data_IF_673908315837
#
_entry.id   IF_673908315837
#
_cell.length_a   1.000
_cell.length_b   1.000
_cell.length_c   1.000
_cell.angle_alpha   90.00
_cell.angle_beta   90.00
_cell.angle_gamma   90.00
#
_symmetry.space_group_name_H-M   'P 1'
#
loop_
_entity.id
_entity.type
_entity.pdbx_description
1 polymer ?
#
# COMPACT_ATOMS: atom_id res chain seq x y z
N UNK A 1 -13.41 -18.38 15.24
CA UNK A 1 -12.44 -17.32 14.80
C UNK A 1 -12.93 -16.32 13.85
N UNK A 2 -12.50 -15.13 14.03
CA UNK A 2 -12.95 -14.44 13.35
C UNK A 2 -12.17 -14.22 12.09
N UNK A 3 -12.73 -14.33 10.76
CA UNK A 3 -11.29 -14.22 9.99
C UNK A 3 -11.49 -12.53 9.56
N UNK A 4 -10.39 -12.42 9.74
CA UNK A 4 -9.91 -10.84 9.66
C UNK A 4 -8.95 -10.96 8.22
N UNK A 5 -9.31 -10.13 7.11
CA UNK A 5 -8.68 -9.47 6.27
C UNK A 5 -8.08 -8.09 6.27
N UNK A 6 -6.93 -7.82 6.02
CA UNK A 6 -6.04 -6.77 6.17
C UNK A 6 -6.00 -5.82 4.76
N UNK A 7 -6.52 -5.25 4.23
CA UNK A 7 -6.58 -3.70 3.27
C UNK A 7 -5.63 -2.53 3.76
N UNK A 8 -4.65 -3.22 2.95
CA UNK A 8 -3.54 -1.57 3.42
C UNK A 8 -3.24 -0.85 2.25
N UNK A 9 -3.59 0.40 2.13
CA UNK A 9 -3.27 1.29 1.28
C UNK A 9 -2.16 1.58 0.58
N UNK A 10 -2.31 2.05 -0.88
CA UNK A 10 -0.61 2.71 -1.50
C UNK A 10 -0.41 3.49 -0.40
N UNK A 11 0.48 4.78 -0.36
CA UNK A 11 1.00 5.88 0.12
C UNK A 11 2.66 6.63 0.37
N UNK A 12 3.31 5.47 0.02
CA UNK A 12 4.75 6.05 0.38
C UNK A 12 5.18 5.69 1.33
N UNK A 13 5.88 6.86 1.78
CA UNK A 13 6.71 6.28 3.18
C UNK A 13 5.59 6.52 4.37
N UNK A 14 4.31 6.89 3.83
CA UNK A 14 2.78 7.22 5.02
C UNK A 14 3.00 6.06 5.29
N UNK A 15 3.09 4.65 4.33
CA UNK A 15 2.52 3.13 4.78
C UNK A 15 3.18 2.83 6.14
N UNK A 16 4.10 3.60 7.07
CA UNK A 16 4.51 3.27 7.79
C UNK A 16 3.26 2.71 9.31
N UNK A 17 2.31 3.93 9.14
CA UNK A 17 1.19 4.04 9.81
C UNK A 17 0.64 2.80 9.73
N UNK A 18 0.43 1.87 9.01
CA UNK A 18 -0.28 0.62 8.73
C UNK A 18 0.37 -0.59 9.49
N UNK A 19 1.77 -0.34 10.25
CA UNK A 19 2.24 -1.33 11.40
C UNK A 19 1.86 -0.74 12.88
N UNK A 20 1.35 0.30 12.81
CA UNK A 20 0.65 1.47 14.28
C UNK A 20 -0.81 0.72 14.10
N UNK A 21 -1.14 0.58 12.85
CA UNK A 21 -2.79 0.44 12.82
C UNK A 21 -2.71 -1.43 13.24
N UNK A 22 -2.14 -2.20 12.69
CA UNK A 22 -2.04 -3.80 12.22
C UNK A 22 -1.67 -3.95 14.01
N UNK A 23 -0.75 -3.31 15.04
CA UNK A 23 -0.30 -2.81 16.21
C UNK A 23 -1.56 -2.82 16.88
N UNK A 24 -2.37 -2.37 16.59
CA UNK A 24 -3.49 -2.10 17.33
C UNK A 24 -4.71 -2.90 17.46
N UNK A 25 -4.90 -3.58 16.33
CA UNK A 25 -5.95 -4.77 15.91
C UNK A 25 -5.20 -5.73 16.96
N UNK A 26 -4.05 -6.00 16.56
CA UNK A 26 -3.93 -7.21 16.98
C UNK A 26 -3.51 -7.26 18.62
N UNK A 27 -4.01 -6.10 19.45
CA UNK A 27 -3.93 -6.02 20.85
C UNK A 27 -5.51 -6.46 21.42
N UNK A 28 -6.00 -5.73 20.27
CA UNK A 28 -7.96 -6.76 20.64
C UNK A 28 -8.09 -8.01 20.55
N UNK A 29 -7.07 -8.81 20.15
CA UNK A 29 -7.41 -9.97 19.96
C UNK A 29 -7.73 -10.51 18.54
N UNK A 30 -7.99 -9.72 17.50
CA UNK A 30 -8.30 -9.70 16.68
C UNK A 30 -6.54 -10.05 15.57
N UNK A 31 -6.49 -11.11 14.65
CA UNK A 31 -5.65 -11.47 14.22
C UNK A 31 -5.74 -11.66 12.63
N UNK A 32 -4.75 -10.70 11.67
CA UNK A 32 -4.56 -10.79 10.63
C UNK A 32 -4.59 -12.58 9.75
N UNK A 33 -5.68 -13.20 9.17
CA UNK A 33 -5.28 -14.44 8.34
C UNK A 33 -5.38 -14.04 6.80
N UNK A 34 -5.52 -12.76 6.50
CA UNK A 34 -4.64 -12.52 4.96
C UNK A 34 -4.40 -10.91 4.68
N UNK A 35 -3.36 -10.76 4.29
CA UNK A 35 -3.21 -9.51 4.18
C UNK A 35 -3.45 -8.91 2.63
N UNK A 36 -3.85 -8.44 2.32
CA UNK A 36 -4.14 -7.94 0.87
C UNK A 36 -3.37 -5.93 0.82
N UNK A 37 -2.61 -5.96 -0.17
CA UNK A 37 -1.57 -4.47 -0.48
C UNK A 37 -1.54 -4.16 -1.62
N UNK A 38 -1.46 -2.33 -1.66
CA UNK A 38 -1.14 -2.57 -3.05
C UNK A 38 -0.25 -1.16 -2.74
N UNK A 39 1.07 -1.13 -3.66
CA UNK A 39 2.32 -0.58 -3.58
C UNK A 39 2.96 -0.47 -2.62
N UNK A 40 3.42 0.83 -1.99
CA UNK A 40 4.26 0.14 -0.30
C UNK A 40 3.66 -0.42 0.69
N UNK A 41 2.35 -0.15 0.41
CA UNK A 41 1.68 -0.96 1.29
C UNK A 41 1.61 -2.92 1.01
N UNK A 42 1.63 -2.79 -0.05
CA UNK A 42 2.61 -4.62 -0.16
C UNK A 42 3.41 -4.94 0.37
N UNK A 43 4.26 -3.92 0.42
CA UNK A 43 5.50 -4.45 0.84
C UNK A 43 5.02 -4.37 2.35
N UNK A 44 4.49 -3.84 3.02
CA UNK A 44 4.50 -3.95 4.39
C UNK A 44 3.49 -5.00 4.57
N UNK A 45 2.73 -5.49 3.83
CA UNK A 45 1.53 -6.60 3.35
C UNK A 45 2.71 -7.62 3.93
N UNK A 46 3.71 -7.62 3.06
CA UNK A 46 4.75 -9.10 2.30
C UNK A 46 5.84 -9.04 3.77
N UNK A 47 6.07 -8.21 4.07
CA UNK A 47 6.85 -8.25 5.83
C UNK A 47 6.09 -8.95 6.90
N UNK A 48 4.75 -8.57 7.14
CA UNK A 48 3.96 -8.91 7.94
C UNK A 48 3.55 -10.30 7.70
N UNK A 49 3.50 -10.81 6.08
CA UNK A 49 3.01 -11.83 5.85
C UNK A 49 4.07 -13.01 5.95
N UNK A 50 5.38 -12.40 5.99
CA UNK A 50 6.41 -13.63 6.09
C UNK A 50 6.68 -13.68 7.96
N UNK A 51 6.12 -13.19 8.23
CA UNK A 51 6.18 -13.61 9.79
C UNK A 51 7.63 -12.91 10.84
N UNK A 52 7.77 -11.49 10.05
CA UNK A 52 8.09 -10.38 11.08
C UNK A 52 7.62 -9.79 11.73
N UNK A 53 8.32 -9.63 13.03
CA UNK A 53 7.59 -8.88 13.94
C UNK A 53 7.75 -7.48 13.63
N UNK A 54 6.40 -6.91 14.37
CA UNK A 54 6.36 -4.95 14.07
C UNK A 54 7.49 -4.45 14.21
N UNK A 55 8.25 -4.98 15.29
CA UNK A 55 9.57 -4.10 15.87
C UNK A 55 10.74 -4.33 14.43
N UNK A 56 10.48 -5.82 14.43
CA UNK A 56 11.88 -6.03 13.00
C UNK A 56 11.32 -4.83 11.38
N UNK A 57 10.12 -4.97 11.37
CA UNK A 57 9.19 -4.45 10.63
C UNK A 57 9.42 -2.84 10.25
N UNK A 58 9.61 -2.55 11.90
CA UNK A 58 9.91 -0.91 12.17
C UNK A 58 11.36 -0.64 11.44
N UNK A 59 11.90 -1.43 12.08
CA UNK A 59 13.34 -1.10 11.83
C UNK A 59 14.11 -1.08 10.26
N UNK A 60 13.63 -2.32 9.49
CA UNK A 60 13.41 -2.64 8.38
C UNK A 60 13.19 -0.84 7.60
N UNK A 61 12.53 -1.00 8.06
CA UNK A 61 11.61 0.60 7.37
C UNK A 61 12.49 1.80 7.53
N UNK A 62 13.13 1.97 8.77
CA UNK A 62 14.12 3.16 9.28
C UNK A 62 15.06 2.84 8.63
N UNK A 63 15.52 1.78 8.09
CA UNK A 63 16.83 1.51 7.64
C UNK A 63 16.81 1.89 6.04
N UNK A 64 15.70 2.08 5.40
CA UNK A 64 15.91 2.34 3.97
C UNK A 64 16.18 4.08 3.99
N UNK A 65 16.95 3.96 3.16
CA UNK A 65 17.39 5.68 2.23
C UNK A 65 16.79 5.56 1.13
N UNK A 66 16.18 7.15 0.93
CA UNK A 66 16.29 7.76 -0.26
C UNK A 66 16.43 6.68 -1.70
N UNK A 67 17.94 6.79 -1.40
CA UNK A 67 18.45 6.14 -2.86
C UNK A 67 18.38 4.89 -3.02
N UNK A 68 17.68 3.91 -2.30
CA UNK A 68 17.40 3.00 -2.41
C UNK A 68 15.98 2.47 -3.18
N UNK A 69 15.14 3.79 -2.71
CA UNK A 69 13.76 4.24 -3.70
C UNK A 69 13.63 4.67 -4.35
N UNK A 70 14.80 6.00 -4.50
CA UNK A 70 14.52 7.04 -5.68
C UNK A 70 15.86 7.61 -6.36
N UNK A 71 16.31 6.46 -6.67
CA UNK A 71 17.67 6.08 -7.22
C UNK A 71 17.50 7.08 -9.46
N UNK A 72 18.93 8.04 -9.48
CA UNK A 72 17.66 8.41 -10.31
C UNK A 72 18.44 7.34 -12.06
N UNK A 73 18.09 7.51 -12.79
CA UNK A 73 18.16 6.88 -13.99
C UNK A 73 19.19 7.92 -14.83
N UNK A 74 20.32 7.34 -15.10
CA UNK A 74 20.88 8.03 -16.41
C UNK A 74 19.99 8.64 -17.83
N UNK A 75 18.93 7.68 -18.14
CA UNK A 75 18.42 7.56 -19.08
C UNK A 75 17.21 8.89 -18.94
N UNK A 76 16.92 9.22 -17.16
CA UNK A 76 16.13 10.21 -17.06
C UNK A 76 16.64 11.91 -17.70
N UNK A 77 18.20 11.67 -17.76
CA UNK A 77 18.56 13.00 -18.62
C UNK A 77 18.26 12.75 -20.07
N UNK A 78 17.91 12.10 -20.87
CA UNK A 78 17.14 12.04 -22.36
C UNK A 78 15.71 12.53 -22.23
N UNK A 79 14.90 12.90 -20.69
CA UNK A 79 13.76 13.21 -21.03
C UNK A 79 12.92 12.92 -21.42
N UNK A 80 12.15 12.90 -22.78
CA UNK A 80 10.86 12.08 -23.76
C UNK A 80 11.50 11.00 -23.70
N UNK A 81 12.34 10.68 -23.93
CA UNK A 81 12.94 9.19 -24.20
C UNK A 81 13.43 8.14 -23.24
N UNK A 82 12.84 8.90 -21.91
CA UNK A 82 13.04 8.12 -20.63
C UNK A 82 11.89 6.90 -20.32
N UNK A 83 12.29 5.71 -19.85
CA UNK A 83 11.18 4.25 -19.35
C UNK A 83 10.80 5.10 -18.18
N UNK A 84 11.40 6.11 -17.33
CA UNK A 84 11.25 6.14 -15.86
C UNK A 84 12.20 7.15 -15.48
N UNK A 85 12.11 8.14 -14.18
CA UNK A 85 13.03 8.38 -13.26
C UNK A 85 14.38 8.05 -12.58
N UNK A 86 13.52 7.07 -12.08
CA UNK A 86 14.31 5.80 -11.45
C UNK A 86 14.68 4.59 -11.62
N UNK A 87 15.62 4.21 -11.35
CA UNK A 87 15.63 2.97 -11.80
C UNK A 87 15.26 1.86 -11.00
N UNK A 88 14.64 0.52 -11.31
CA UNK A 88 14.38 -0.68 -10.29
C UNK A 88 15.20 -1.18 -9.58
N UNK A 89 16.55 -1.26 -10.53
CA UNK A 89 17.24 -2.30 -9.82
C UNK A 89 17.90 -1.62 -8.27
N UNK A 90 17.89 -0.66 -7.69
CA UNK A 90 17.64 -0.52 -6.41
C UNK A 90 17.15 -0.51 -5.54
N UNK A 91 15.89 -0.36 -6.35
CA UNK A 91 14.41 -0.78 -5.42
C UNK A 91 14.29 -1.98 -5.22
N UNK A 92 14.11 -2.97 -6.19
CA UNK A 92 13.83 -4.69 -6.11
C UNK A 92 15.46 -4.91 -5.19
N UNK A 93 16.44 -4.29 -4.91
CA UNK A 93 16.87 -4.64 -3.89
C UNK A 93 16.54 -4.66 -2.49
N UNK A 94 16.58 -2.86 -2.64
CA UNK A 94 15.76 -2.48 -1.24
C UNK A 94 14.72 -3.62 -0.75
N UNK A 95 13.56 -3.79 -1.67
CA UNK A 95 12.71 -4.49 -1.21
C UNK A 95 13.43 -6.08 -1.04
N UNK A 96 13.88 -6.81 -1.73
CA UNK A 96 14.24 -7.91 -0.80
C UNK A 96 15.28 -8.30 0.05
N UNK A 97 15.40 -7.26 0.87
CA UNK A 97 16.28 -6.96 2.24
C UNK A 97 15.28 -6.79 3.00
N UNK A 98 13.81 -6.13 2.61
CA UNK A 98 13.23 -5.78 3.27
C UNK A 98 12.19 -7.17 3.56
N UNK A 99 11.66 -7.74 2.38
CA UNK A 99 11.00 -8.48 2.82
C UNK A 99 12.17 -10.36 2.49
N UNK A 100 12.25 -10.75 3.57
CA UNK A 100 12.96 -11.98 4.44
C UNK A 100 12.40 -13.35 3.10
N UNK A 101 11.31 -13.73 2.66
CA UNK A 101 10.68 -14.71 1.70
C UNK A 101 11.20 -14.09 0.26
N UNK A 102 11.27 -15.21 -0.51
CA UNK A 102 11.76 -15.31 -1.58
C UNK A 102 10.35 -15.55 -2.90
N UNK A 103 9.22 -16.30 -2.41
CA UNK A 103 8.08 -16.70 -3.03
C UNK A 103 6.48 -16.71 -1.90
N UNK A 104 5.81 -16.89 -2.29
CA UNK A 104 4.12 -16.88 -2.11
C UNK A 104 4.40 -17.81 -1.36
N UNK A 105 4.78 -18.79 -1.18
CA UNK A 105 4.73 -20.20 -0.61
C UNK A 105 5.35 -20.23 0.34
N UNK A 106 6.68 -19.04 0.80
CA UNK A 106 7.73 -19.14 1.75
C UNK A 106 6.89 -17.76 3.01
N UNK A 107 5.29 -17.92 2.64
CA UNK A 107 4.95 -16.56 3.42
C UNK A 107 4.17 -17.06 4.80
N UNK A 108 4.20 -17.01 6.08
CA UNK A 108 3.25 -17.53 7.31
C UNK A 108 2.06 -17.29 6.61
N UNK A 109 1.63 -15.70 6.40
CA UNK A 109 -0.31 -15.56 6.23
C UNK A 109 0.26 -15.43 5.22
N UNK A 110 -1.05 -15.40 4.44
CA UNK A 110 -2.28 -15.20 2.98
C UNK A 110 -1.34 -13.77 2.72
N UNK A 111 -0.90 -13.76 1.21
CA UNK A 111 -0.75 -11.90 0.59
C UNK A 111 -1.28 -12.41 -0.72
N UNK A 112 -2.06 -11.09 -0.86
CA UNK A 112 -2.43 -10.74 -2.36
C UNK A 112 -2.00 -9.04 -2.59
N UNK A 113 -1.17 -9.47 -3.79
CA UNK A 113 -0.36 -7.90 -3.99
C UNK A 113 -1.48 -7.23 -5.31
N UNK A 114 -1.54 -6.30 -5.43
CA UNK A 114 -2.40 -5.91 -6.52
C UNK A 114 -1.23 -5.14 -7.28
N UNK A 115 -1.53 -5.43 -8.85
CA UNK A 115 -1.02 -4.22 -9.89
C UNK A 115 -1.70 -4.08 -11.07
N UNK A 116 -1.65 -3.59 -12.10
CA UNK A 116 -2.22 -2.82 -13.42
C UNK A 116 -1.65 -3.42 -14.60
N UNK A 117 -2.05 -4.18 -15.06
CA UNK A 117 -1.45 -4.85 -16.19
C UNK A 117 -1.80 -3.93 -17.52
N UNK A 118 -0.91 -3.38 -18.18
CA UNK A 118 -0.76 -2.16 -19.09
C UNK A 118 -1.48 -2.19 -20.41
N UNK A 119 -1.87 -3.41 -21.09
CA UNK A 119 -2.24 -3.42 -22.12
C UNK A 119 -4.22 -3.74 -21.91
N UNK A 120 -4.26 -4.33 -20.76
CA UNK A 120 -5.97 -4.65 -20.44
C UNK A 120 -6.24 -3.43 -19.58
N UNK A 121 -5.31 -2.77 -19.13
CA UNK A 121 -6.27 -1.68 -17.87
C UNK A 121 -6.67 -2.49 -16.76
N UNK A 122 -6.63 -3.85 -16.36
CA UNK A 122 -7.27 -4.45 -15.60
C UNK A 122 -6.26 -4.66 -14.16
N UNK A 123 -7.01 -4.57 -12.74
CA UNK A 123 -6.59 -5.17 -12.23
C UNK A 123 -5.91 -6.55 -12.02
N UNK A 124 -4.33 -6.37 -11.82
CA UNK A 124 -3.92 -7.82 -11.69
C UNK A 124 -3.94 -8.19 -10.32
N UNK A 125 -3.93 -9.56 -9.87
CA UNK A 125 -3.15 -10.04 -8.72
C UNK A 125 -2.51 -10.79 -8.44
N UNK A 126 -1.44 -10.88 -7.72
CA UNK A 126 -0.41 -12.09 -7.41
C UNK A 126 -0.41 -12.30 -5.95
N UNK A 127 0.06 -13.71 -5.71
CA UNK A 127 -0.19 -14.38 -4.61
C UNK A 127 -1.32 -14.93 -4.40
N UNK A 128 -2.16 -15.15 -3.38
CA UNK A 128 -3.64 -15.51 -2.83
C UNK A 128 -4.63 -15.11 -4.10
N UNK A 129 -5.28 -15.85 -4.57
CA UNK A 129 -5.90 -15.43 -5.19
C UNK A 129 -5.90 -15.47 -6.54
N UNK A 130 -4.44 -14.91 -6.97
CA UNK A 130 -3.72 -14.55 -7.99
C UNK A 130 -2.77 -15.36 -8.31
N UNK A 131 -1.92 -14.86 -9.36
CA UNK A 131 -0.71 -15.14 -9.60
C UNK A 131 0.53 -15.66 -8.70
N UNK A 132 0.78 -16.82 -7.86
CA UNK A 132 1.95 -17.13 -7.29
C UNK A 132 2.85 -18.01 -7.22
N UNK A 133 3.12 -17.95 -8.70
CA UNK A 133 4.29 -18.67 -9.57
C UNK A 133 5.21 -17.77 -10.18
N UNK A 134 5.38 -16.44 -9.38
CA UNK A 134 6.11 -15.28 -9.87
C UNK A 134 6.96 -15.31 -8.89
N UNK A 135 8.29 -14.50 -9.18
CA UNK A 135 8.89 -14.28 -7.66
C UNK A 135 8.54 -13.27 -6.61
N UNK A 136 8.44 -13.49 -5.59
CA UNK A 136 7.62 -11.99 -4.77
C UNK A 136 8.69 -10.88 -4.68
N UNK A 137 9.36 -10.66 -5.31
CA UNK A 137 10.26 -9.25 -5.65
C UNK A 137 9.48 -8.95 -6.58
N UNK A 138 8.95 -9.69 -7.64
CA UNK A 138 9.04 -9.23 -9.14
C UNK A 138 6.83 -8.48 -8.75
N UNK A 139 6.87 -9.27 -7.97
CA UNK A 139 5.59 -8.46 -7.63
C UNK A 139 4.94 -7.49 -7.14
N UNK A 140 6.57 -7.47 -6.14
CA UNK A 140 5.90 -6.36 -5.07
C UNK A 140 7.10 -4.91 -6.19
N UNK A 141 7.66 -5.21 -6.66
CA UNK A 141 8.10 -4.44 -7.87
C UNK A 141 6.64 -3.76 -8.80
N UNK A 142 5.98 -5.04 -9.46
CA UNK A 142 5.04 -4.37 -10.55
C UNK A 142 4.35 -3.45 -9.54
N UNK A 143 3.85 -3.64 -8.13
CA UNK A 143 2.53 -3.33 -7.41
C UNK A 143 2.83 -1.64 -7.06
N UNK A 144 4.50 -1.41 -7.02
CA UNK A 144 5.05 -0.16 -6.60
C UNK A 144 5.74 0.43 -8.20
N UNK A 145 5.60 -0.04 -9.23
CA UNK A 145 5.93 0.36 -10.44
C UNK A 145 5.29 2.01 -10.87
N UNK A 146 4.74 2.74 -10.07
CA UNK A 146 4.30 3.96 -10.26
C UNK A 146 4.61 4.96 -11.48
N UNK A 147 4.03 4.76 -12.63
CA UNK A 147 4.07 5.44 -13.57
C UNK A 147 5.22 7.12 -13.98
N UNK A 148 5.62 7.41 -14.70
CA UNK A 148 6.61 8.35 -14.93
C UNK A 148 7.60 8.24 -13.89
N UNK A 149 7.54 7.30 -12.73
CA UNK A 149 8.64 7.47 -11.85
C UNK A 149 9.48 6.10 -11.96
N UNK A 150 8.78 4.94 -12.47
CA UNK A 150 9.30 3.76 -12.88
C UNK A 150 9.51 3.23 -13.80
N UNK A 151 9.69 2.21 -14.92
CA UNK A 151 9.08 1.63 -15.61
C UNK A 151 8.64 0.60 -15.56
N UNK A 152 7.39 0.32 -16.33
CA UNK A 152 6.33 -0.74 -15.97
C UNK A 152 7.00 -1.86 -15.75
N UNK A 153 6.83 -2.85 -14.72
CA UNK A 153 7.68 -3.96 -14.42
C UNK A 153 6.95 -5.22 -15.52
N UNK A 154 8.22 -5.71 -16.70
CA UNK A 154 8.00 -7.28 -17.13
C UNK A 154 8.08 -8.41 -16.76
N UNK A 155 6.76 -8.66 -16.60
CA UNK A 155 6.77 -10.18 -15.98
C UNK A 155 6.21 -11.55 -16.86
N UNK A 156 6.77 -12.79 -17.47
CA UNK A 156 6.23 -13.42 -18.27
C UNK A 156 5.40 -12.39 -19.93
N UNK A 157 5.81 -11.45 -20.57
CA UNK A 157 5.63 -10.39 -21.83
C UNK A 157 4.92 -9.90 -21.06
N UNK A 158 4.47 -9.48 -20.40
CA UNK A 158 3.69 -8.91 -19.78
C UNK A 158 4.02 -7.46 -19.19
N UNK A 159 3.14 -6.36 -19.46
CA UNK A 159 3.76 -5.16 -18.37
C UNK A 159 3.00 -4.46 -17.22
N UNK A 160 3.57 -4.49 -16.18
CA UNK A 160 2.02 -3.83 -15.35
C UNK A 160 2.67 -2.47 -14.62
N UNK A 161 1.99 -2.10 -14.09
CA UNK A 161 2.33 -0.63 -13.02
C UNK A 161 1.84 -0.46 -12.04
N UNK A 162 1.22 -0.12 -10.78
CA UNK A 162 1.58 0.36 -9.63
C UNK A 162 0.31 -0.16 -9.88
N UNK A 163 -0.56 -1.12 -8.56
CA UNK A 163 -2.18 -1.08 -8.37
C UNK A 163 -2.55 -0.01 -8.17
N UNK A 164 -2.04 0.81 -7.26
CA UNK A 164 -2.91 2.70 -6.86
C UNK A 164 -3.54 3.66 -8.12
N UNK A 165 -3.14 3.01 -9.15
CA UNK A 165 -3.65 3.57 -10.35
C UNK A 165 -5.12 3.23 -10.41
N UNK A 166 -5.65 2.08 -9.71
CA UNK A 166 -6.95 1.70 -10.29
C UNK A 166 -7.67 1.03 -9.05
N UNK A 167 -6.97 0.37 -7.93
CA UNK A 167 -7.15 0.67 -6.69
C UNK A 167 -6.28 0.36 -4.97
N UNK A 168 -6.04 1.61 -4.78
CA UNK A 168 -4.94 2.69 -4.00
C UNK A 168 -5.58 1.96 -2.40
N UNK A 169 -6.48 1.99 -2.20
CA UNK A 169 -7.12 0.92 -1.24
C UNK A 169 -8.08 -0.41 -1.85
N UNK A 170 -7.67 -1.54 -1.19
CA UNK A 170 -7.59 -2.38 -1.94
C UNK A 170 -8.90 -3.06 -1.18
N UNK A 171 -10.41 -2.47 -0.93
CA UNK A 171 -11.48 -3.46 -0.31
C UNK A 171 -11.86 -4.45 -1.03
N UNK A 172 -12.39 -3.65 -2.35
CA UNK A 172 -13.17 -5.05 -2.73
C UNK A 172 -12.66 -6.25 -2.94
N UNK A 173 -10.87 -6.32 -3.31
CA UNK A 173 -9.76 -7.21 -3.76
C UNK A 173 -9.79 -7.83 -2.27
N UNK A 174 -10.09 -7.63 -1.39
CA UNK A 174 -10.01 -8.11 0.55
C UNK A 174 -11.90 -8.43 1.13
N UNK A 175 -12.82 -7.98 0.20
CA UNK A 175 -14.12 -8.65 0.44
C UNK A 175 -14.04 -10.15 -0.30
N UNK A 176 -13.06 -10.09 -1.50
CA UNK A 176 -13.07 -11.54 -2.11
C UNK A 176 -12.55 -12.51 -1.46
N UNK A 177 -12.02 -12.56 -0.57
CA UNK A 177 -12.03 -13.62 0.58
C UNK A 177 -12.97 -14.32 1.60
N UNK A 178 -13.95 -13.51 1.37
CA UNK A 178 -15.20 -13.71 2.26
C UNK A 178 -14.49 -13.68 3.83
N UNK A 179 -14.14 -12.53 4.42
CA UNK A 179 -13.90 -12.34 5.35
C UNK A 179 -15.33 -11.57 6.25
N UNK A 180 -15.35 -12.03 7.49
CA UNK A 180 -16.19 -11.35 8.92
C UNK A 180 -15.21 -9.76 9.01
N UNK A 181 -14.55 -9.43 8.64
CA UNK A 181 -13.86 -8.54 9.01
C UNK A 181 -12.81 -7.89 8.03
N UNK A 182 -13.04 -6.75 7.30
CA UNK A 182 -12.45 -5.88 6.79
C UNK A 182 -11.73 -5.01 7.33
N UNK A 183 -10.16 -5.20 7.80
CA UNK A 183 -9.78 -4.11 8.32
C UNK A 183 -8.67 -3.09 7.63
N UNK A 184 -9.31 -2.43 7.15
CA UNK A 184 -8.51 -1.02 6.07
C UNK A 184 -8.12 -0.07 6.80
N UNK A 185 -6.47 0.36 6.47
CA UNK A 185 -5.69 1.14 6.43
C UNK A 185 -5.23 2.28 5.70
N UNK A 186 -6.11 3.47 5.06
CA UNK A 186 -6.03 4.04 4.20
C UNK A 186 -5.33 5.19 4.73
N UNK A 187 -3.84 5.31 3.89
CA UNK A 187 -2.81 6.91 3.86
C UNK A 187 -2.73 7.15 2.35
N UNK A 188 -4.00 6.76 1.40
CA UNK A 188 -3.26 7.33 0.16
C UNK A 188 -3.53 8.64 0.14
N UNK A 189 -3.41 9.04 -1.36
CA UNK A 189 -3.66 10.39 -1.29
C UNK A 189 -4.72 10.97 -1.30
N UNK A 190 -5.03 11.76 -0.33
CA UNK A 190 -6.08 13.23 -0.58
C UNK A 190 -6.36 14.22 -1.21
N UNK A 191 -7.10 14.67 -1.65
CA UNK A 191 -7.49 16.09 -2.49
C UNK A 191 -7.33 17.01 -1.62
N UNK A 192 -7.87 17.26 -0.62
CA UNK A 192 -7.82 18.22 0.27
C UNK A 192 -6.12 17.94 1.39
N UNK A 193 -5.43 17.59 0.08
CA UNK A 193 -3.93 17.33 1.49
C UNK A 193 -2.61 17.68 0.03
N UNK A 194 -3.09 18.92 -1.01
CA UNK A 194 -2.49 19.42 -1.72
C UNK A 194 -1.14 19.69 -1.54
N UNK A 195 -0.26 19.26 -1.76
CA UNK A 195 1.61 20.03 -1.22
C UNK A 195 1.25 21.40 -1.64
N UNK A 196 1.70 22.65 -0.39
CA UNK A 196 1.91 23.79 -0.97
C UNK A 196 2.52 24.11 -2.23
N UNK A 197 1.92 25.02 -2.78
CA UNK A 197 3.18 24.90 -3.97
C UNK A 197 4.66 25.72 -3.84
N UNK A 198 5.57 25.20 -3.89
CA UNK A 198 6.91 25.90 -4.04
C UNK A 198 7.90 25.01 -2.95
N UNK A 199 8.84 24.62 -3.47
CA UNK A 199 10.41 23.91 -3.26
C UNK A 199 10.89 22.50 -3.37
N UNK A 200 10.25 21.32 -4.44
CA UNK A 200 10.65 20.58 -5.35
C UNK A 200 11.79 20.91 -6.52
N UNK A 201 12.63 20.50 -6.48
CA UNK A 201 13.67 20.55 -7.64
C UNK A 201 12.86 19.35 -8.78
N UNK A 202 11.54 19.10 -8.67
CA UNK A 202 10.62 18.17 -9.72
C UNK A 202 10.61 19.07 -10.94
N UNK A 203 11.02 18.34 -12.17
CA UNK A 203 10.62 19.13 -13.41
C UNK A 203 8.98 19.62 -13.60
N UNK A 204 8.62 20.48 -14.04
CA UNK A 204 7.55 20.98 -13.86
C UNK A 204 6.40 20.01 -14.44
N UNK A 205 6.61 19.26 -15.61
CA UNK A 205 5.84 17.98 -16.40
C UNK A 205 5.80 16.54 -15.24
N UNK A 206 6.75 16.30 -14.51
CA UNK A 206 6.74 15.14 -13.84
C UNK A 206 5.63 15.56 -12.66
N UNK A 207 5.73 16.64 -11.86
CA UNK A 207 5.20 17.68 -11.06
C UNK A 207 3.05 17.36 -11.31
N UNK A 208 2.92 17.70 -12.59
CA UNK A 208 1.86 17.99 -13.20
C UNK A 208 1.23 16.78 -13.08
N UNK A 209 2.30 15.54 -13.98
CA UNK A 209 1.56 14.11 -14.21
C UNK A 209 1.33 13.60 -12.37
N UNK A 210 2.39 13.76 -11.92
CA UNK A 210 2.43 13.26 -10.38
C UNK A 210 0.92 14.02 -9.45
N UNK A 211 0.60 15.05 -9.99
CA UNK A 211 -0.82 15.64 -9.15
C UNK A 211 -1.45 15.06 -10.00
N UNK A 212 -1.87 14.98 -11.11
CA UNK A 212 -3.38 14.24 -12.03
C UNK A 212 -3.27 13.00 -11.33
N UNK A 213 -2.21 12.00 -11.08
CA UNK A 213 -2.18 10.90 -10.47
C UNK A 213 -3.19 10.77 -9.32
N UNK A 214 -2.40 11.53 -8.39
CA UNK A 214 -3.20 11.51 -7.32
C UNK A 214 -4.22 12.21 -6.96
N UNK A 215 -5.22 13.12 -8.06
CA UNK A 215 -6.36 13.23 -8.33
C UNK A 215 -7.56 12.20 -8.16
N UNK A 216 -6.80 11.49 -9.33
CA UNK A 216 -7.45 10.04 -10.16
C UNK A 216 -7.85 9.24 -9.23
N UNK A 217 -6.45 9.15 -8.14
CA UNK A 217 -6.43 7.96 -6.84
C UNK A 217 -7.26 8.24 -5.78
N UNK A 218 -7.18 9.67 -5.52
CA UNK A 218 -8.26 9.81 -4.34
C UNK A 218 -9.84 9.96 -4.84
N UNK A 219 -10.15 10.48 -6.17
CA UNK A 219 -11.30 10.44 -6.47
C UNK A 219 -11.97 8.67 -6.68
N UNK A 220 -11.24 7.86 -7.17
CA UNK A 220 -11.80 7.04 -7.15
C UNK A 220 -11.30 5.75 -5.70
N UNK A 221 -11.11 6.45 -4.52
CA UNK A 221 -10.62 5.82 -3.43
C UNK A 221 -12.13 6.15 -2.66
N UNK A 222 -11.86 7.59 -2.51
CA UNK A 222 -13.41 8.04 -2.53
C UNK A 222 -14.78 7.55 -2.97
N UNK A 223 -14.73 7.51 -4.08
CA UNK A 223 -15.96 7.10 -4.84
C UNK A 223 -16.17 5.14 -4.43
N UNK A 224 -15.28 4.78 -4.06
CA UNK A 224 -15.40 3.34 -3.71
C UNK A 224 -15.46 3.49 -2.19
N UNK A 225 -15.24 4.38 -1.08
CA UNK A 225 -15.63 4.19 0.21
C UNK A 225 -16.77 4.88 0.31
N UNK A 226 -17.61 5.47 -0.60
CA UNK A 226 -18.90 5.71 -0.99
C UNK A 226 -20.11 4.89 -0.90
N UNK A 227 -19.46 3.83 -2.07
CA UNK A 227 -20.28 2.33 -2.24
C UNK A 227 -20.06 1.31 -0.66
N UNK A 228 -18.65 1.81 -0.46
CA UNK A 228 -19.02 0.48 0.94
C UNK A 228 -19.76 1.29 2.23
N UNK A 229 -19.79 3.22 2.15
CA UNK A 229 -20.70 3.14 2.92
C UNK A 229 -21.88 3.39 2.81
N UNK A 230 -22.33 3.17 1.80
CA UNK A 230 -24.13 3.20 1.14
C UNK A 230 -24.44 1.40 1.45
N UNK A 231 -23.54 0.45 1.64
CA UNK A 231 -24.23 -0.79 2.24
C UNK A 231 -25.38 -1.08 3.39
N UNK A 232 -26.01 -1.79 3.59
CA UNK A 232 -26.62 -1.90 4.97
C UNK A 232 -25.57 -2.39 6.00
N UNK A 233 -26.30 -1.35 7.30
CA UNK A 233 -25.34 -1.25 8.14
C UNK A 233 -24.79 -2.71 9.12
N UNK A 234 -25.45 -3.74 8.74
CA UNK A 234 -25.34 -4.98 9.01
C UNK A 234 -24.56 -5.97 7.95
N UNK A 235 -24.54 -5.78 6.48
CA UNK A 235 -23.57 -6.35 5.87
C UNK A 235 -22.92 -6.63 5.62
N UNK A 236 -22.51 -7.99 5.55
CA UNK A 236 -21.05 -8.52 5.75
C UNK A 236 -20.12 -8.68 4.36
N UNK A 237 -18.62 -8.28 4.91
CA UNK A 237 -17.96 -8.82 5.53
C UNK A 237 -18.27 -7.00 6.15
N UNK A 238 -17.90 -7.23 7.83
CA UNK A 238 -17.88 -6.03 8.53
C UNK A 238 -16.56 -5.21 8.12
N UNK A 239 -16.80 -3.44 7.77
CA UNK A 239 -16.01 -2.46 7.80
C UNK A 239 -15.37 -1.48 9.04
N UNK A 240 -13.74 -2.13 8.88
CA UNK A 240 -13.21 -1.26 10.01
C UNK A 240 -12.53 -0.41 9.14
N UNK A 241 -12.82 0.47 9.21
CA UNK A 241 -11.91 1.74 8.37
C UNK A 241 -10.68 2.72 9.34
N UNK A 242 -9.30 2.91 9.40
CA UNK A 242 -8.41 3.36 9.58
C UNK A 242 -7.83 4.27 8.57
N UNK A 243 -8.19 5.57 9.09
CA UNK A 243 -7.24 7.09 8.16
C UNK A 243 -6.95 7.45 8.82
N UNK A 244 -5.23 7.56 9.18
CA UNK A 244 -4.86 8.50 9.76
C UNK A 244 -4.38 9.78 9.61
N UNK A 245 -4.87 10.93 9.94
CA UNK A 245 -4.56 12.30 9.88
C UNK A 245 -2.99 11.89 9.39
N UNK A 246 -2.62 11.76 7.67
CA UNK A 246 -1.60 11.88 7.48
C UNK A 246 -1.29 13.11 6.69
N UNK A 247 0.58 13.95 6.94
CA UNK A 247 0.12 14.87 6.41
C UNK A 247 0.75 15.23 5.01
N UNK A 248 0.12 15.96 4.35
CA UNK A 248 0.19 16.26 2.85
C UNK A 248 2.25 16.13 2.52
N UNK A 249 2.59 15.47 2.99
CA UNK A 249 3.96 15.59 3.07
C UNK A 249 4.65 14.96 2.09
N UNK A 250 5.54 14.74 1.44
CA UNK A 250 5.67 14.12 0.01
C UNK A 250 6.05 12.09 0.29
N UNK A 251 5.99 11.59 -0.66
CA UNK A 251 6.11 10.26 -0.72
C UNK A 251 6.99 9.56 -0.28
N UNK A 252 8.04 9.98 -0.28
CA UNK A 252 9.64 9.96 0.27
C UNK A 252 10.30 10.03 1.64
N UNK A 253 9.10 11.10 2.25
CA UNK A 253 9.58 11.03 3.86
C UNK A 253 9.81 10.46 5.22
N UNK A 254 11.20 9.07 4.83
CA UNK A 254 11.44 8.29 5.63
C UNK A 254 11.78 8.73 7.02
N UNK A 255 12.04 9.94 7.12
CA UNK A 255 12.43 10.31 8.57
C UNK A 255 11.13 10.36 9.44
N UNK A 256 9.84 10.21 9.22
CA UNK A 256 8.95 10.21 9.46
C UNK A 256 8.31 8.72 9.82
N UNK A 257 8.82 7.80 9.70
CA UNK A 257 8.64 6.88 9.60
C UNK A 257 7.49 6.58 11.41
N UNK A 258 8.19 6.81 12.31
CA UNK A 258 8.03 6.69 13.74
C UNK A 258 6.78 7.66 13.98
N UNK A 259 6.63 8.80 13.30
CA UNK A 259 5.87 9.76 13.60
C UNK A 259 4.23 9.02 12.76
N UNK A 260 4.73 8.71 11.20
CA UNK A 260 3.40 7.70 10.94
C UNK A 260 3.18 6.15 11.42
N UNK A 261 3.96 5.90 12.19
CA UNK A 261 3.51 4.55 12.81
C UNK A 261 2.32 4.83 14.11
N UNK A 262 2.65 5.85 14.60
CA UNK A 262 2.19 6.16 16.07
C UNK A 262 0.98 6.86 15.40
N UNK A 263 1.22 7.62 14.55
CA UNK A 263 -0.57 8.44 13.78
C UNK A 263 -1.49 7.01 13.83
N UNK A 264 -0.92 5.89 13.21
CA UNK A 264 -1.67 5.00 12.44
C UNK A 264 -2.08 4.01 14.12
N UNK A 265 -1.02 3.94 14.92
CA UNK A 265 -1.66 3.07 16.12
C UNK A 265 -2.75 3.95 16.80
N UNK A 266 -2.78 5.61 17.30
CA UNK A 266 -3.60 6.12 17.96
C UNK A 266 -5.13 6.32 17.41
N UNK A 267 -4.94 6.22 15.83
CA UNK A 267 -6.37 6.33 15.10
C UNK A 267 -7.13 4.77 15.22
N UNK A 268 -5.71 3.86 14.83
CA UNK A 268 -6.52 2.39 14.46
C UNK A 268 -7.33 1.92 16.38
N UNK A 269 -6.81 2.64 17.64
CA UNK A 269 -7.28 2.69 18.79
C UNK A 269 -7.99 2.92 19.26
N UNK A 270 -8.16 4.35 18.51
CA UNK A 270 -9.64 4.86 18.62
C UNK A 270 -10.99 4.21 18.06
N UNK A 271 -10.65 3.91 16.66
CA UNK A 271 -11.71 3.50 16.18
C UNK A 271 -12.13 1.88 17.02
N UNK A 272 -11.05 0.94 16.72
CA UNK A 272 -11.44 -0.43 17.30
C UNK A 272 -11.98 -0.22 19.22
N UNK A 273 -11.94 0.66 19.70
CA UNK A 273 -12.70 1.55 21.14
C UNK A 273 -13.93 1.97 20.73
N UNK A 274 -14.34 2.39 19.53
CA UNK A 274 -15.57 2.96 19.43
C UNK A 274 -16.53 1.90 18.86
N UNK A 275 -15.79 1.08 17.95
CA UNK A 275 -16.10 -0.71 18.08
C UNK A 275 -16.65 -1.39 18.89
N UNK A 276 -15.82 -1.72 20.02
CA UNK A 276 -16.17 -2.12 21.06
C UNK A 276 -16.74 -1.82 21.98
N UNK A 277 -17.50 -0.72 22.20
CA UNK A 277 -18.33 0.42 22.58
C UNK A 277 -19.94 -0.03 21.97
N UNK A 278 -19.65 -0.04 20.45
CA UNK A 278 -21.21 -0.10 20.03
C UNK A 278 -21.46 -2.00 19.80
N UNK A 279 -20.67 -2.86 20.18
CA UNK A 279 -20.89 -3.99 20.52
C UNK A 279 -21.39 -4.32 21.92
N UNK A 280 -21.31 -3.59 22.43
CA UNK A 280 -21.57 -3.85 24.49
C UNK A 280 -22.55 -2.92 24.44
N UNK A 281 -23.41 -2.19 23.61
CA UNK A 281 -24.46 -1.65 23.81
C UNK A 281 -25.81 -2.84 23.73
N UNK A 282 -26.50 -2.80 24.52
CA UNK A 282 -27.62 -3.75 24.38
C UNK A 282 -28.91 -4.05 22.70
#
# INVERSE_FOLDING_TARGET
MTKVVCALSGGGAKTAAHLGAVRALRETGLVPAHYVGTSMGAIIAAVLAAGCSLEEARRLLSDLRLRDLAAPAPSALLGYFSRGLFRPGPFRRAVARLVPARRFADLEVALTITAVDTETGELALFGTGGRDDVPLVDALYAACALPVYYPPAEIDGRRYVDGGVRAVLPLDTAARFAPDVVFAVDVGPSWRELPADGTTRVPPLVRQSGQVQRILMAAYAEEMLGRWAARPVNADPELILVQPPVRAETTFRLDLVGAYEADGYRTAAQVLAERGARRDMP
#
